data_IF_558453102589
#
_entry.id   IF_558453102589
#
_cell.length_a   1.000
_cell.length_b   1.000
_cell.length_c   1.000
_cell.angle_alpha   90.00
_cell.angle_beta   90.00
_cell.angle_gamma   90.00
#
_symmetry.space_group_name_H-M   'P 1'
#
loop_
_entity.id
_entity.type
_entity.pdbx_description
1 polymer ?
#
# COMPACT_ATOMS: atom_id res chain seq x y z
N UNK A 1 32.54 -11.48 -32.25
CA UNK A 1 31.65 -11.07 -32.61
C UNK A 1 30.48 -10.73 -31.19
N UNK A 2 30.62 -9.15 -31.07
CA UNK A 2 29.24 -8.73 -30.16
C UNK A 2 28.45 -9.54 -30.36
N UNK A 3 27.48 -10.06 -29.04
CA UNK A 3 26.12 -10.66 -29.24
C UNK A 3 24.84 -10.00 -29.94
N UNK A 4 24.10 -10.28 -30.86
CA UNK A 4 22.96 -9.92 -31.44
C UNK A 4 22.46 -8.74 -30.08
N UNK A 5 21.95 -9.77 -29.04
CA UNK A 5 21.91 -9.77 -27.99
C UNK A 5 22.18 -8.04 -27.15
N UNK A 6 23.30 -8.22 -26.96
CA UNK A 6 24.18 -6.97 -26.56
C UNK A 6 23.72 -5.86 -27.65
N UNK A 7 24.08 -5.93 -28.86
CA UNK A 7 23.42 -4.78 -29.46
C UNK A 7 21.88 -4.09 -29.37
N UNK A 8 21.33 -4.96 -29.07
CA UNK A 8 19.43 -4.67 -28.48
C UNK A 8 19.50 -4.36 -27.03
N UNK A 9 20.56 -4.60 -26.30
CA UNK A 9 20.56 -3.95 -24.69
C UNK A 9 21.04 -2.65 -24.71
N UNK A 10 21.79 -2.15 -26.16
CA UNK A 10 22.67 -1.25 -26.05
C UNK A 10 21.58 -0.09 -26.28
N UNK A 11 20.93 -0.70 -27.34
CA UNK A 11 19.82 0.45 -28.16
C UNK A 11 18.67 0.67 -26.77
N UNK A 12 18.31 0.12 -26.24
CA UNK A 12 17.07 0.09 -24.97
C UNK A 12 18.18 1.22 -24.16
N UNK A 13 19.07 1.10 -23.71
CA UNK A 13 20.01 1.67 -22.63
C UNK A 13 19.73 3.22 -22.76
N UNK A 14 20.45 3.67 -24.72
CA UNK A 14 20.19 4.78 -25.17
C UNK A 14 19.07 5.44 -25.32
N UNK A 15 18.49 4.27 -25.57
CA UNK A 15 16.93 5.50 -25.84
C UNK A 15 16.61 5.79 -24.13
N UNK A 16 16.56 5.03 -22.92
CA UNK A 16 16.20 5.14 -21.65
C UNK A 16 16.90 6.67 -21.24
N UNK A 17 18.34 6.39 -21.56
CA UNK A 17 19.06 7.56 -21.26
C UNK A 17 18.73 8.93 -22.44
N UNK A 18 18.10 9.04 -23.58
CA UNK A 18 17.49 9.88 -24.25
C UNK A 18 16.52 10.27 -23.64
N UNK A 19 15.48 9.57 -23.04
CA UNK A 19 13.87 9.88 -22.17
C UNK A 19 14.64 10.66 -21.10
N UNK A 20 15.19 10.49 -20.44
CA UNK A 20 16.09 10.87 -19.24
C UNK A 20 16.24 12.28 -19.36
N UNK A 21 16.86 12.51 -20.51
CA UNK A 21 17.72 13.95 -20.59
C UNK A 21 16.59 14.77 -21.37
N UNK A 22 15.78 14.53 -22.05
CA UNK A 22 14.62 15.63 -22.41
C UNK A 22 14.02 15.56 -21.22
N UNK A 23 13.59 14.69 -20.49
CA UNK A 23 12.69 15.20 -19.33
C UNK A 23 13.45 16.10 -18.24
N UNK A 24 14.70 15.65 -18.06
CA UNK A 24 15.84 16.94 -17.17
C UNK A 24 15.41 18.06 -17.90
N UNK A 25 15.89 18.13 -18.89
CA UNK A 25 16.24 19.38 -20.03
C UNK A 25 14.50 20.31 -19.98
N UNK A 26 13.58 19.28 -19.57
CA UNK A 26 12.04 19.94 -19.93
C UNK A 26 12.01 20.72 -18.13
N UNK A 27 12.46 20.14 -17.47
CA UNK A 27 12.31 20.39 -15.79
C UNK A 27 13.13 21.42 -15.98
N UNK A 28 13.83 21.48 -16.44
CA UNK A 28 15.16 22.54 -16.09
C UNK A 28 14.79 23.96 -17.09
N UNK A 29 14.19 23.99 -17.78
CA UNK A 29 13.64 25.10 -18.95
C UNK A 29 12.38 25.63 -17.80
N UNK A 30 11.24 24.62 -17.16
CA UNK A 30 10.04 24.99 -16.48
C UNK A 30 11.00 25.84 -14.76
N UNK A 31 12.06 25.19 -14.29
CA UNK A 31 12.35 25.62 -12.82
C UNK A 31 13.45 26.78 -13.12
N UNK A 32 13.98 27.14 -14.21
CA UNK A 32 14.96 28.10 -14.08
C UNK A 32 14.55 29.46 -14.84
N UNK A 33 12.98 29.17 -15.01
CA UNK A 33 12.27 30.75 -15.72
C UNK A 33 11.57 31.53 -14.96
N UNK A 34 12.58 32.74 -14.55
CA UNK A 34 12.25 33.58 -13.91
C UNK A 34 10.92 33.93 -13.83
N UNK A 35 10.35 34.33 -14.97
CA UNK A 35 8.78 34.84 -15.25
C UNK A 35 7.65 33.87 -14.72
N UNK A 36 7.81 32.84 -13.77
CA UNK A 36 7.31 32.08 -13.63
C UNK A 36 6.79 32.64 -12.05
N UNK A 37 7.73 32.86 -11.22
CA UNK A 37 7.81 33.87 -9.77
C UNK A 37 7.08 35.26 -10.44
N UNK A 38 7.38 35.79 -11.31
CA UNK A 38 6.78 37.09 -11.47
C UNK A 38 5.28 37.73 -11.57
N UNK A 39 4.56 36.19 -12.26
CA UNK A 39 3.37 36.53 -12.65
C UNK A 39 2.35 36.21 -10.95
N UNK A 40 2.97 35.65 -10.19
CA UNK A 40 2.21 35.54 -9.14
C UNK A 40 1.58 34.23 -9.00
N UNK A 41 1.94 33.08 -10.10
CA UNK A 41 1.27 31.64 -10.36
C UNK A 41 2.31 31.25 -9.82
N UNK A 42 2.76 31.65 -9.14
CA UNK A 42 4.73 31.03 -7.99
C UNK A 42 4.09 29.74 -7.31
N UNK A 43 3.77 28.81 -8.00
CA UNK A 43 3.78 26.98 -7.67
C UNK A 43 4.95 26.60 -8.30
N UNK A 44 5.08 25.12 -7.37
CA UNK A 44 5.85 24.25 -7.61
C UNK A 44 5.94 23.68 -9.20
N UNK A 45 6.97 23.31 -10.11
CA UNK A 45 6.65 22.64 -11.20
C UNK A 45 5.79 21.42 -10.98
N UNK A 46 4.65 21.55 -11.58
CA UNK A 46 3.38 20.20 -12.01
C UNK A 46 4.77 19.33 -12.52
N UNK A 47 4.55 17.88 -12.25
CA UNK A 47 4.74 17.02 -13.14
C UNK A 47 3.67 15.80 -13.15
N UNK A 48 3.48 16.06 -14.45
CA UNK A 48 2.36 15.25 -15.34
C UNK A 48 2.58 13.13 -14.33
N UNK A 49 3.28 13.02 -14.07
CA UNK A 49 4.19 11.66 -14.65
C UNK A 49 3.29 11.43 -12.83
N UNK A 50 4.03 12.27 -11.50
CA UNK A 50 3.17 12.51 -9.93
C UNK A 50 1.58 12.20 -10.58
N UNK A 51 1.17 13.50 -11.18
CA UNK A 51 -0.18 13.37 -11.26
C UNK A 51 -0.96 12.03 -11.69
N UNK A 52 -0.32 11.95 -12.82
CA UNK A 52 -0.86 10.44 -12.98
C UNK A 52 -0.81 9.11 -12.39
N UNK A 53 0.11 9.12 -11.15
CA UNK A 53 0.78 8.20 -10.39
C UNK A 53 -0.38 8.42 -9.54
N UNK A 54 -0.78 9.56 -8.76
CA UNK A 54 -1.72 9.70 -7.63
C UNK A 54 -2.91 9.46 -8.15
N UNK A 55 -3.45 9.80 -9.45
CA UNK A 55 -4.95 9.59 -10.24
C UNK A 55 -5.15 8.03 -10.13
N UNK A 56 -4.21 7.74 -10.36
CA UNK A 56 -3.72 6.04 -10.77
C UNK A 56 -4.66 5.29 -9.19
N UNK A 57 -3.98 5.65 -8.27
CA UNK A 57 -4.04 5.32 -7.15
C UNK A 57 -5.60 5.54 -6.42
N UNK A 58 -6.02 6.50 -6.74
CA UNK A 58 -7.62 6.70 -6.53
C UNK A 58 -8.29 6.05 -7.42
N UNK A 59 -8.37 5.75 -8.79
CA UNK A 59 -8.98 4.82 -9.51
C UNK A 59 -8.50 3.85 -9.39
N UNK A 60 -8.38 2.93 -8.48
CA UNK A 60 -8.39 1.78 -8.05
C UNK A 60 -9.59 1.05 -8.55
N UNK A 61 -10.53 1.49 -8.31
CA UNK A 61 -12.04 0.99 -7.85
C UNK A 61 -12.10 0.50 -8.96
N UNK A 62 -12.11 1.59 -10.37
CA UNK A 62 -12.25 1.42 -12.01
C UNK A 62 -11.35 0.92 -12.21
N UNK A 63 -10.42 0.09 -11.78
CA UNK A 63 -9.85 -0.75 -12.68
C UNK A 63 -9.68 -2.29 -11.81
N UNK A 64 -10.47 -2.44 -10.75
CA UNK A 64 -10.80 -3.64 -9.74
C UNK A 64 -11.44 -4.68 -10.78
N UNK A 65 -10.89 -5.69 -10.63
CA UNK A 65 -11.25 -6.62 -11.31
C UNK A 65 -12.03 -7.82 -10.17
N UNK A 66 -12.51 -8.68 -10.20
CA UNK A 66 -12.61 -9.89 -8.91
C UNK A 66 -12.02 -11.12 -9.63
N UNK A 67 -11.14 -11.52 -9.05
CA UNK A 67 -10.28 -12.27 -9.09
C UNK A 67 -10.39 -13.71 -8.05
N UNK A 68 -10.19 -14.93 -8.03
CA UNK A 68 -9.64 -15.55 -6.97
C UNK A 68 -8.81 -15.32 -6.38
N UNK A 69 -7.83 -14.99 -7.30
CA UNK A 69 -6.37 -14.38 -6.06
C UNK A 69 -6.80 -13.19 -5.10
N UNK A 70 -7.58 -12.46 -5.53
CA UNK A 70 -7.92 -10.94 -4.76
C UNK A 70 -9.10 -11.48 -3.70
N UNK A 71 -9.69 -12.04 -3.89
CA UNK A 71 -11.04 -13.06 -3.01
C UNK A 71 -10.72 -13.40 -1.61
N UNK A 72 -9.75 -14.30 -2.38
CA UNK A 72 -8.67 -15.22 -1.08
C UNK A 72 -7.65 -14.07 -0.34
N UNK A 73 -7.21 -13.12 -1.06
CA UNK A 73 -6.33 -12.53 -0.30
C UNK A 73 -7.14 -11.57 0.76
N UNK A 74 -8.42 -10.87 0.48
CA UNK A 74 -9.13 -10.62 1.02
C UNK A 74 -9.51 -10.95 2.21
N UNK A 75 -9.98 -12.08 1.78
CA UNK A 75 -10.86 -13.09 2.91
C UNK A 75 -9.65 -13.76 4.01
N UNK A 76 -8.34 -13.87 3.56
CA UNK A 76 -6.99 -14.16 4.61
C UNK A 76 -7.14 -12.95 5.46
N UNK A 77 -6.87 -11.91 5.09
CA UNK A 77 -6.42 -10.07 5.87
C UNK A 77 -7.42 -9.45 6.68
N UNK A 78 -8.97 -9.91 5.96
CA UNK A 78 -9.64 -9.42 6.80
C UNK A 78 -10.43 -10.48 7.58
N UNK A 79 -11.08 -11.85 7.21
CA UNK A 79 -11.97 -12.35 7.80
C UNK A 79 -10.83 -13.30 8.76
N UNK A 80 -9.89 -13.98 8.17
CA UNK A 80 -9.00 -14.54 9.60
C UNK A 80 -8.30 -13.92 10.94
N UNK A 81 -8.33 -12.90 10.71
CA UNK A 81 -7.79 -11.96 11.98
C UNK A 81 -9.03 -11.93 13.07
N UNK A 82 -10.47 -11.71 12.64
CA UNK A 82 -11.35 -11.95 12.98
C UNK A 82 -11.80 -12.93 13.70
N UNK A 83 -11.70 -14.15 12.89
CA UNK A 83 -12.17 -15.53 13.28
C UNK A 83 -11.27 -15.56 14.47
N UNK A 84 -9.98 -15.45 14.42
CA UNK A 84 -8.98 -15.91 15.50
C UNK A 84 -8.96 -15.13 16.42
N UNK A 85 -9.05 -13.79 16.48
CA UNK A 85 -9.62 -12.90 18.09
C UNK A 85 -10.84 -13.72 18.26
N UNK A 86 -11.94 -13.87 17.66
CA UNK A 86 -13.13 -14.39 18.15
C UNK A 86 -12.77 -15.52 18.67
N UNK A 87 -12.17 -16.30 17.93
CA UNK A 87 -11.56 -18.09 18.82
C UNK A 87 -10.99 -17.66 20.02
N UNK A 88 -10.05 -16.78 19.88
CA UNK A 88 -9.45 -17.08 21.11
C UNK A 88 -9.91 -16.31 22.37
N UNK A 89 -10.93 -15.10 22.05
CA UNK A 89 -11.79 -14.76 23.17
C UNK A 89 -12.59 -15.85 23.49
N UNK A 90 -13.44 -16.12 22.84
CA UNK A 90 -14.27 -17.81 22.99
C UNK A 90 -13.76 -18.51 24.01
N UNK A 91 -12.56 -19.12 23.91
CA UNK A 91 -11.80 -20.24 24.27
C UNK A 91 -10.95 -19.69 25.93
N UNK A 92 -10.64 -18.92 26.09
CA UNK A 92 -10.41 -18.13 27.27
C UNK A 92 -11.27 -17.70 28.56
N UNK A 93 -12.61 -17.16 27.84
CA UNK A 93 -13.87 -16.73 28.61
C UNK A 93 -14.42 -18.52 28.96
N UNK A 94 -14.31 -19.84 27.91
CA UNK A 94 -14.74 -20.87 28.17
C UNK A 94 -14.17 -21.66 29.47
N UNK A 95 -12.63 -21.56 29.17
CA UNK A 95 -11.93 -22.21 29.83
C UNK A 95 -11.71 -21.32 31.24
N UNK A 96 -12.29 -20.34 31.29
CA UNK A 96 -12.53 -18.97 32.57
C UNK A 96 -13.50 -19.89 33.31
N UNK A 97 -14.88 -19.83 32.75
CA UNK A 97 -16.22 -20.27 33.06
C UNK A 97 -16.22 -21.83 33.63
N UNK A 98 -15.58 -22.44 33.06
CA UNK A 98 -15.09 -24.10 33.64
C UNK A 98 -14.32 -24.06 34.78
N UNK A 99 -12.93 -23.72 34.87
CA UNK A 99 -12.19 -23.29 36.21
C UNK A 99 -13.44 -23.02 37.18
N UNK A 100 -14.30 -21.89 37.53
CA UNK A 100 -14.76 -21.28 38.11
C UNK A 100 -15.89 -22.35 38.51
N UNK A 101 -16.79 -23.34 37.67
CA UNK A 101 -17.52 -23.97 38.05
C UNK A 101 -17.18 -25.28 38.52
N UNK A 102 -15.70 -25.94 38.52
CA UNK A 102 -15.03 -26.77 39.31
C UNK A 102 -15.09 -26.05 40.60
N UNK A 103 -15.03 -24.84 40.93
CA UNK A 103 -14.35 -24.54 41.97
C UNK A 103 -12.73 -24.24 42.21
N UNK A 104 -12.14 -24.60 41.30
CA UNK A 104 -10.71 -24.65 41.43
C UNK A 104 -10.19 -22.80 41.67
N UNK A 105 -11.11 -21.82 41.09
CA UNK A 105 -10.87 -20.30 41.07
C UNK A 105 -11.50 -19.93 42.50
N UNK A 106 -10.76 -19.47 43.14
CA UNK A 106 -11.47 -18.61 44.97
C UNK A 106 -12.04 -17.20 44.28
N UNK A 107 -12.99 -17.68 45.41
CA UNK A 107 -14.26 -16.19 44.98
C UNK A 107 -13.30 -14.75 44.97
N UNK A 108 -12.06 -14.56 45.60
CA UNK A 108 -11.58 -13.57 45.70
C UNK A 108 -10.90 -13.07 44.29
N UNK A 109 -10.04 -14.13 43.41
CA UNK A 109 -9.18 -14.31 42.04
C UNK A 109 -10.45 -13.91 41.06
N UNK A 110 -11.54 -14.08 41.12
CA UNK A 110 -12.30 -13.87 39.96
C UNK A 110 -12.54 -12.05 39.22
N UNK A 111 -12.33 -12.35 38.12
CA UNK A 111 -11.71 -10.98 37.37
C UNK A 111 -13.18 -10.72 36.81
N UNK A 112 -14.07 -11.02 36.47
CA UNK A 112 -15.43 -10.66 36.58
C UNK A 112 -16.67 -10.50 37.68
N UNK A 113 -16.09 -9.84 39.03
CA UNK A 113 -16.93 -10.10 40.55
C UNK A 113 -17.85 -9.15 40.42
N UNK A 114 -18.12 -8.35 39.92
CA UNK A 114 -19.25 -7.30 40.30
C UNK A 114 -19.32 -6.51 38.92
N UNK A 115 -19.33 -7.31 37.82
CA UNK A 115 -20.13 -6.76 36.46
C UNK A 115 -21.06 -7.63 35.96
#
# INVERSE_FOLDING_TARGET
>A
MESDEDCVKREILLEKARRRQQLREHFLKMKTNPFKHLLGEGGTVMDPAIMRYQAMQISGYDSFRPSWKTGTSAILWFVAPFCLYWYAVHTSKHNEEEKIRRGEVAYKDRRAKFV
#
